data_IF_861569970927
#
_entry.id   IF_861569970927
#
_cell.length_a   1.000
_cell.length_b   1.000
_cell.length_c   1.000
_cell.angle_alpha   90.00
_cell.angle_beta   90.00
_cell.angle_gamma   90.00
#
_symmetry.space_group_name_H-M   'P 1'
#
loop_
_entity.id
_entity.type
_entity.pdbx_description
1 polymer ?
#
# COMPACT_ATOMS: atom_id res chain seq x y z
N UNK A 1 -7.62 31.42 47.06
CA UNK A 1 -7.18 32.94 46.28
C UNK A 1 -8.03 33.47 45.00
N UNK A 2 -7.61 34.87 45.65
CA UNK A 2 -8.27 36.25 45.04
C UNK A 2 -7.61 35.72 43.31
N UNK A 3 -8.29 36.63 42.50
CA UNK A 3 -8.27 36.78 41.08
C UNK A 3 -6.63 37.19 41.27
N UNK A 4 -6.17 36.82 39.92
CA UNK A 4 -4.59 37.16 39.94
C UNK A 4 -3.27 36.48 40.58
N UNK A 5 -3.82 36.04 41.68
CA UNK A 5 -2.65 35.50 42.77
C UNK A 5 -2.43 34.12 42.22
N UNK A 6 -0.82 34.26 42.57
CA UNK A 6 -0.44 32.83 42.00
C UNK A 6 0.05 31.80 42.99
N UNK A 7 -0.61 30.49 42.70
CA UNK A 7 0.45 29.53 43.69
C UNK A 7 1.22 29.05 43.18
N UNK A 8 2.24 29.53 43.84
CA UNK A 8 3.89 29.27 43.54
C UNK A 8 4.41 27.62 43.81
N UNK A 9 4.82 26.99 43.29
CA UNK A 9 5.13 25.27 43.74
C UNK A 9 6.61 25.40 43.61
N UNK A 10 7.52 26.14 43.57
CA UNK A 10 8.74 25.94 43.77
C UNK A 10 9.22 27.09 45.00
N UNK A 11 9.98 27.13 45.69
CA UNK A 11 10.51 28.02 46.76
C UNK A 11 10.71 29.36 46.37
N UNK A 12 10.70 29.46 44.89
CA UNK A 12 10.93 30.92 44.27
C UNK A 12 10.13 31.35 43.64
N UNK A 13 10.50 32.56 42.57
CA UNK A 13 9.51 33.35 42.17
C UNK A 13 8.93 32.87 40.30
N UNK A 14 9.61 31.96 39.87
CA UNK A 14 9.37 31.94 38.73
C UNK A 14 8.44 30.27 38.36
N UNK A 15 7.87 29.77 39.13
CA UNK A 15 7.36 28.72 38.44
C UNK A 15 6.03 28.55 39.37
N UNK A 16 4.55 29.13 38.92
CA UNK A 16 3.49 29.37 39.50
C UNK A 16 2.16 28.62 38.48
N UNK A 17 1.22 28.57 39.18
CA UNK A 17 -0.52 28.12 38.52
C UNK A 17 -1.02 29.75 39.05
N UNK A 18 -1.34 30.32 38.06
CA UNK A 18 -2.64 31.36 38.16
C UNK A 18 -3.49 31.52 37.40
N UNK A 19 -4.90 31.64 37.95
CA UNK A 19 -5.32 32.63 36.92
C UNK A 19 -5.58 34.32 36.33
N UNK A 20 -5.64 34.02 35.40
CA UNK A 20 -5.15 35.30 34.75
C UNK A 20 -6.30 36.43 34.20
N UNK A 21 -6.91 35.46 34.09
CA UNK A 21 -8.82 36.45 33.92
C UNK A 21 -10.08 35.36 34.33
N UNK A 22 -11.12 35.88 34.20
CA UNK A 22 -11.88 34.63 34.86
C UNK A 22 -11.92 33.82 33.34
N UNK A 23 -11.84 32.85 34.20
CA UNK A 23 -12.85 31.42 33.80
C UNK A 23 -10.36 30.84 32.57
N UNK A 24 -9.99 31.63 32.71
CA UNK A 24 -8.22 31.29 32.40
C UNK A 24 -7.53 31.33 33.30
N UNK A 25 -6.90 29.96 33.04
CA UNK A 25 -5.71 29.15 33.98
C UNK A 25 -4.58 28.98 33.22
N UNK A 26 -3.54 29.71 33.80
CA UNK A 26 -2.21 29.33 33.41
C UNK A 26 -1.13 28.75 34.25
N UNK A 27 -0.35 27.79 33.67
CA UNK A 27 0.43 27.24 33.92
C UNK A 27 2.39 28.04 33.63
N UNK A 28 2.90 28.17 34.66
CA UNK A 28 3.94 28.94 34.39
C UNK A 28 5.55 28.20 35.17
N UNK A 29 6.53 27.84 33.99
CA UNK A 29 7.52 27.38 34.85
C UNK A 29 8.68 28.39 34.11
N UNK A 30 9.67 28.80 35.11
CA UNK A 30 10.63 29.80 34.58
C UNK A 30 10.38 30.93 34.18
N UNK A 31 8.82 31.46 34.31
CA UNK A 31 8.43 32.73 33.81
C UNK A 31 7.97 32.77 32.61
N UNK A 32 7.96 31.49 32.06
CA UNK A 32 7.41 31.40 30.49
C UNK A 32 5.65 30.33 30.57
N UNK A 33 4.99 30.82 30.11
CA UNK A 33 3.58 29.86 30.12
C UNK A 33 4.45 29.08 29.34
N UNK A 34 3.58 28.00 29.78
CA UNK A 34 4.05 26.47 29.53
C UNK A 34 2.42 25.58 28.52
N UNK A 35 1.32 25.90 29.19
CA UNK A 35 -0.09 25.65 29.20
C UNK A 35 -1.16 26.57 29.85
N UNK A 36 -2.12 26.42 28.95
CA UNK A 36 -3.44 27.69 29.49
C UNK A 36 -5.10 26.71 29.68
N UNK A 37 -5.35 26.33 30.28
CA UNK A 37 -6.77 26.23 29.95
C UNK A 37 -7.87 27.34 30.05
N UNK A 38 -8.70 28.08 28.82
CA UNK A 38 -9.50 28.78 28.74
C UNK A 38 -10.86 28.64 28.34
N UNK A 39 -11.75 28.61 29.23
CA UNK A 39 -13.49 28.24 29.18
C UNK A 39 -13.79 29.13 28.54
N UNK A 40 -13.58 30.53 28.85
CA UNK A 40 -14.17 31.40 27.44
C UNK A 40 -14.45 31.04 26.11
N UNK A 41 -12.87 30.15 25.50
CA UNK A 41 -12.72 29.77 24.15
C UNK A 41 -12.82 28.40 24.49
N UNK A 42 -12.96 27.45 25.73
CA UNK A 42 -13.44 26.26 25.52
C UNK A 42 -11.91 25.68 24.62
N UNK A 43 -10.97 25.89 24.90
CA UNK A 43 -9.76 25.40 24.58
C UNK A 43 -8.58 24.96 25.45
N UNK A 44 -7.39 23.98 25.52
CA UNK A 44 -6.73 24.10 25.63
C UNK A 44 -5.27 24.02 24.93
N UNK A 45 -4.50 24.81 25.46
CA UNK A 45 -3.53 25.59 24.52
C UNK A 45 -1.76 25.34 25.18
N UNK A 46 -0.99 25.15 23.99
CA UNK A 46 0.30 25.24 23.81
C UNK A 46 0.35 26.42 23.29
N UNK A 47 1.95 27.37 23.91
CA UNK A 47 2.58 28.32 22.84
C UNK A 47 3.00 27.43 21.56
N UNK A 48 2.88 28.44 21.01
CA UNK A 48 3.69 28.16 19.32
C UNK A 48 4.84 27.32 19.38
N UNK A 49 5.47 26.68 18.90
CA UNK A 49 6.46 25.70 18.47
C UNK A 49 6.69 24.77 19.58
N UNK A 50 6.12 24.53 20.50
CA UNK A 50 6.11 23.84 21.63
C UNK A 50 5.15 22.59 21.60
N UNK A 51 5.45 21.00 22.04
CA UNK A 51 5.60 20.13 21.69
C UNK A 51 5.15 19.51 22.93
N UNK A 52 3.83 18.26 22.67
CA UNK A 52 3.38 17.54 24.08
C UNK A 52 3.94 16.17 23.57
N UNK A 53 4.69 15.83 24.36
CA UNK A 53 5.93 14.82 24.56
C UNK A 53 5.37 13.87 25.49
N UNK A 54 5.12 12.35 24.44
CA UNK A 54 4.27 11.27 25.36
C UNK A 54 4.42 10.30 26.24
N UNK A 55 6.37 10.33 26.11
CA UNK A 55 7.11 9.69 27.09
C UNK A 55 8.19 10.01 28.23
N UNK A 56 8.35 11.37 28.04
CA UNK A 56 8.98 12.04 29.06
C UNK A 56 10.51 12.36 27.90
N UNK A 57 10.78 11.34 27.46
CA UNK A 57 11.63 11.28 26.24
C UNK A 57 11.78 12.60 25.60
N UNK A 58 12.52 12.84 25.07
CA UNK A 58 12.87 14.39 24.07
C UNK A 58 11.90 13.93 22.33
N UNK A 59 11.97 12.66 21.93
CA UNK A 59 11.93 12.46 20.74
C UNK A 59 10.66 11.90 20.04
N UNK A 60 9.78 11.52 21.14
CA UNK A 60 8.18 11.12 20.74
C UNK A 60 7.05 11.95 21.60
N UNK A 61 6.26 13.17 20.11
CA UNK A 61 5.69 13.94 20.43
C UNK A 61 4.95 14.44 19.48
N UNK A 62 3.71 15.43 19.58
CA UNK A 62 2.62 16.30 18.65
C UNK A 62 3.14 17.37 18.80
N UNK A 63 3.14 18.22 17.99
CA UNK A 63 3.12 19.69 17.68
C UNK A 63 2.60 20.58 16.51
N UNK A 64 2.55 21.92 16.82
CA UNK A 64 2.27 22.39 15.65
C UNK A 64 3.61 23.37 15.04
N UNK A 65 4.03 22.64 13.81
CA UNK A 65 5.40 22.55 13.33
C UNK A 65 5.22 24.41 12.59
N UNK A 66 4.11 24.90 12.16
CA UNK A 66 3.70 26.26 11.61
C UNK A 66 2.32 26.15 11.19
N UNK A 67 1.64 27.20 11.34
CA UNK A 67 0.00 27.45 10.88
C UNK A 67 -0.52 26.55 10.33
N UNK A 68 -1.39 25.89 11.63
CA UNK A 68 -2.33 24.61 10.23
C UNK A 68 -1.74 23.45 10.20
N UNK A 69 -0.48 23.21 11.01
CA UNK A 69 0.57 22.57 10.57
C UNK A 69 0.76 21.22 11.51
N UNK A 70 0.27 20.43 11.94
CA UNK A 70 0.02 19.23 12.67
C UNK A 70 0.86 18.24 12.87
N UNK A 71 1.97 17.53 13.43
CA UNK A 71 2.96 16.72 12.84
C UNK A 71 3.17 15.71 14.38
N UNK A 72 3.02 14.61 14.10
CA UNK A 72 3.35 13.38 14.51
C UNK A 72 4.60 12.86 14.89
N UNK A 73 5.61 12.84 15.69
CA UNK A 73 7.14 12.73 15.53
C UNK A 73 7.28 11.68 16.78
N UNK A 74 8.01 10.86 16.12
CA UNK A 74 8.71 9.54 16.28
C UNK A 74 10.04 9.81 16.76
N UNK A 75 11.17 9.04 17.52
CA UNK A 75 12.62 9.86 16.86
C UNK A 75 12.65 10.93 16.17
N UNK A 76 13.38 10.93 15.23
CA UNK A 76 14.21 11.78 14.49
C UNK A 76 13.21 12.08 13.29
N UNK A 77 12.18 11.08 13.51
CA UNK A 77 10.80 11.61 12.18
C UNK A 77 10.04 11.80 11.88
N UNK A 78 9.70 12.42 11.35
CA UNK A 78 8.35 13.37 11.25
C UNK A 78 7.92 12.02 10.34
N UNK A 79 5.86 10.94 11.21
CA UNK A 79 5.57 9.66 10.54
C UNK A 79 4.48 10.42 9.71
N UNK A 80 3.87 11.35 10.28
CA UNK A 80 2.48 11.81 9.77
C UNK A 80 2.17 13.12 9.78
N UNK A 81 1.82 13.97 8.71
CA UNK A 81 1.60 15.77 9.10
C UNK A 81 0.26 15.45 8.59
N UNK A 82 -0.69 16.30 9.33
CA UNK A 82 -1.72 16.93 9.26
C UNK A 82 -1.61 18.44 8.69
N UNK A 83 -1.98 18.69 7.53
CA UNK A 83 -1.95 20.14 6.99
C UNK A 83 -3.49 20.88 6.26
N UNK A 84 -3.71 21.77 6.77
CA UNK A 84 -5.06 22.56 6.11
C UNK A 84 -4.85 22.62 4.51
N UNK A 85 -5.89 21.95 3.99
CA UNK A 85 -6.12 22.52 2.56
C UNK A 85 -5.21 21.80 1.54
N UNK A 86 -4.30 20.87 2.26
CA UNK A 86 -3.54 20.04 1.42
C UNK A 86 -4.13 18.39 1.64
N UNK A 87 -4.54 18.06 3.29
CA UNK A 87 -4.64 17.04 3.86
C UNK A 87 -3.80 16.09 4.68
N UNK A 88 -3.40 15.04 4.77
CA UNK A 88 -2.64 13.94 5.36
C UNK A 88 -1.66 13.81 4.29
N UNK A 89 0.03 13.44 4.76
CA UNK A 89 0.97 13.56 4.26
C UNK A 89 1.76 12.54 5.29
N UNK A 90 2.00 11.55 4.04
CA UNK A 90 2.84 10.82 4.91
C UNK A 90 4.27 10.92 4.19
N UNK A 91 5.51 11.13 4.71
CA UNK A 91 6.68 11.39 4.00
C UNK A 91 7.25 10.61 2.83
N UNK A 92 7.35 10.55 2.15
CA UNK A 92 8.39 9.74 0.60
C UNK A 92 9.61 8.79 1.59
N UNK A 93 9.17 7.42 1.36
CA UNK A 93 10.12 6.61 2.01
C UNK A 93 9.75 5.88 3.12
N UNK A 94 8.33 6.32 3.73
CA UNK A 94 7.56 5.92 4.93
C UNK A 94 6.72 4.79 4.42
N UNK A 95 6.37 4.41 5.17
CA UNK A 95 5.45 3.30 5.09
C UNK A 95 3.92 3.34 5.71
N UNK A 96 2.96 3.19 4.79
CA UNK A 96 1.66 2.77 5.72
C UNK A 96 1.74 1.26 5.79
N UNK A 97 1.55 0.80 6.64
CA UNK A 97 1.19 -0.58 7.28
C UNK A 97 -0.05 -1.04 7.44
N UNK A 98 -0.39 -2.32 6.88
CA UNK A 98 -1.38 -2.99 7.54
C UNK A 98 -1.06 -3.85 8.63
N UNK A 99 -2.41 -4.04 9.25
CA UNK A 99 -2.56 -5.27 10.20
C UNK A 99 -0.86 -5.35 11.14
N UNK A 100 -0.63 -4.27 11.53
CA UNK A 100 0.32 -4.46 12.43
C UNK A 100 1.93 -5.22 12.27
N UNK A 101 2.03 -5.71 11.14
CA UNK A 101 2.74 -6.51 10.65
C UNK A 101 3.31 -5.49 9.77
N UNK A 102 5.00 -6.07 9.47
CA UNK A 102 6.00 -5.00 8.71
C UNK A 102 5.79 -5.63 6.77
N UNK A 103 5.64 -6.22 6.64
CA UNK A 103 5.48 -7.35 5.78
C UNK A 103 4.53 -7.04 4.34
N UNK A 104 3.14 -5.59 4.86
CA UNK A 104 2.32 -5.60 4.22
C UNK A 104 2.04 -3.52 4.55
N UNK A 105 2.03 -2.74 3.09
CA UNK A 105 1.88 -1.57 3.18
C UNK A 105 1.67 -0.82 1.78
N UNK A 106 2.00 0.30 1.86
CA UNK A 106 2.06 1.34 0.42
C UNK A 106 2.87 2.20 1.24
N UNK A 107 4.03 2.50 -0.13
CA UNK A 107 4.95 3.60 -0.09
C UNK A 107 5.07 4.60 -1.00
N UNK A 108 5.92 5.46 -1.27
CA UNK A 108 6.35 6.24 -2.24
C UNK A 108 7.85 5.85 -2.41
N UNK A 109 7.77 5.04 -3.43
CA UNK A 109 9.25 4.38 -3.48
C UNK A 109 10.15 5.35 -3.88
N UNK A 110 9.65 6.37 -4.96
CA UNK A 110 10.45 7.28 -6.03
C UNK A 110 9.80 8.39 -5.65
N UNK A 111 10.09 9.70 -5.91
CA UNK A 111 9.20 10.96 -7.17
C UNK A 111 8.09 10.29 -8.19
N UNK A 112 6.55 10.50 -7.64
CA UNK A 112 5.67 10.24 -8.02
C UNK A 112 5.61 8.47 -8.56
N UNK A 113 6.24 7.79 -7.96
CA UNK A 113 6.13 5.88 -8.00
C UNK A 113 5.25 5.81 -6.86
N UNK A 114 4.00 5.24 -6.55
CA UNK A 114 3.89 4.37 -5.48
C UNK A 114 3.63 2.51 -5.74
N UNK A 115 4.65 2.59 -4.49
CA UNK A 115 4.61 0.78 -4.71
C UNK A 115 3.65 0.31 -3.87
N UNK A 116 2.49 -0.88 -3.94
CA UNK A 116 2.26 -1.46 -3.00
C UNK A 116 2.52 -2.80 -2.49
N UNK A 117 2.60 -3.05 -1.48
CA UNK A 117 3.29 -4.53 -1.20
C UNK A 117 2.95 -5.65 0.33
N UNK A 118 2.44 -6.63 -0.59
CA UNK A 118 1.62 -7.36 0.76
C UNK A 118 2.55 -8.72 0.75
N UNK A 119 2.62 -9.11 2.26
CA UNK A 119 3.42 -10.72 2.76
C UNK A 119 4.99 -10.75 1.91
N UNK A 120 6.03 -9.24 2.20
CA UNK A 120 6.67 -8.86 2.15
C UNK A 120 7.39 -9.63 0.40
N UNK A 121 6.39 -9.02 -0.35
CA UNK A 121 6.24 -9.61 -2.00
C UNK A 121 7.63 -8.57 -2.81
N UNK A 122 7.75 -9.03 -4.15
CA UNK A 122 8.03 -7.50 -4.99
C UNK A 122 7.22 -6.61 -4.65
N UNK A 123 5.90 -6.97 -4.72
CA UNK A 123 4.71 -5.73 -4.83
C UNK A 123 4.57 -5.05 -6.74
N UNK A 124 3.50 -3.96 -6.60
CA UNK A 124 3.71 -3.47 -7.52
C UNK A 124 3.71 -2.10 -7.55
N UNK A 125 4.38 -1.16 -8.44
CA UNK A 125 4.29 0.28 -8.55
C UNK A 125 3.49 0.97 -9.51
N UNK A 126 2.65 2.09 -8.90
CA UNK A 126 2.03 2.97 -10.01
C UNK A 126 3.07 4.47 -10.48
N UNK A 127 3.36 4.02 -11.67
CA UNK A 127 4.14 5.50 -11.89
C UNK A 127 3.28 6.29 -12.42
N UNK A 128 4.15 7.49 -12.16
CA UNK A 128 3.68 9.05 -12.92
C UNK A 128 3.22 8.69 -14.54
N UNK A 129 1.66 8.97 -14.76
CA UNK A 129 0.72 8.75 -15.92
C UNK A 129 0.55 7.08 -16.05
N UNK A 130 0.79 6.15 -15.16
CA UNK A 130 0.40 4.74 -15.28
C UNK A 130 -1.11 4.50 -15.04
N UNK A 131 -1.80 3.81 -16.36
CA UNK A 131 -3.44 3.25 -16.48
C UNK A 131 -3.19 2.14 -15.80
N UNK A 132 -1.95 1.52 -15.60
CA UNK A 132 -2.09 0.21 -14.79
C UNK A 132 -0.78 -0.24 -13.48
N UNK A 133 -0.76 -1.25 -13.19
CA UNK A 133 0.19 -1.39 -12.58
C UNK A 133 1.62 -1.79 -12.91
N UNK A 134 2.68 -1.56 -12.87
CA UNK A 134 4.27 -2.09 -13.40
C UNK A 134 4.28 -3.39 -12.57
N UNK A 135 4.42 -4.54 -12.98
CA UNK A 135 5.59 -5.15 -11.99
C UNK A 135 6.69 -5.65 -12.11
N UNK A 136 7.58 -6.08 -11.28
CA UNK A 136 9.01 -6.14 -10.83
C UNK A 136 9.49 -7.23 -12.19
N UNK A 137 10.33 -7.09 -12.67
CA UNK A 137 10.57 -7.78 -14.00
C UNK A 137 12.26 -8.22 -14.66
N UNK A 138 12.82 -7.57 -14.08
CA UNK A 138 14.46 -7.35 -14.44
C UNK A 138 15.31 -8.76 -14.22
N UNK A 139 15.82 -8.74 -14.92
CA UNK A 139 15.85 -10.53 -14.99
C UNK A 139 17.65 -10.32 -13.72
N UNK A 140 17.55 -9.51 -13.06
CA UNK A 140 18.83 -9.45 -12.65
C UNK A 140 17.99 -9.59 -11.24
N UNK A 141 16.76 -9.60 -11.20
CA UNK A 141 16.35 -9.76 -9.64
C UNK A 141 15.35 -11.29 -9.46
N UNK A 142 15.86 -12.41 -10.67
CA UNK A 142 15.69 -13.90 -11.04
C UNK A 142 16.65 -14.54 -10.85
N UNK A 143 16.72 -15.46 -10.57
CA UNK A 143 17.39 -17.10 -10.70
C UNK A 143 16.10 -18.00 -10.96
N UNK A 144 16.89 -19.40 -11.56
CA UNK A 144 16.33 -20.67 -12.03
C UNK A 144 15.24 -20.50 -12.84
N UNK A 145 15.64 -19.64 -13.96
CA UNK A 145 15.19 -19.74 -15.10
C UNK A 145 15.11 -20.74 -15.92
N UNK A 146 13.88 -21.47 -16.00
CA UNK A 146 13.87 -22.49 -16.75
C UNK A 146 12.63 -22.11 -17.99
N UNK A 147 12.64 -22.84 -19.35
CA UNK A 147 11.45 -22.49 -20.15
C UNK A 147 10.71 -23.50 -19.96
N UNK A 148 9.37 -22.62 -20.20
CA UNK A 148 8.05 -23.30 -20.57
C UNK A 148 8.31 -24.47 -21.46
N UNK A 149 8.12 -25.30 -21.61
CA UNK A 149 7.60 -26.84 -22.00
C UNK A 149 6.54 -26.85 -22.60
N UNK A 150 5.97 -27.51 -23.86
CA UNK A 150 4.77 -28.19 -24.20
C UNK A 150 3.51 -26.99 -23.73
N UNK A 151 3.76 -25.74 -24.10
CA UNK A 151 2.90 -24.95 -23.48
C UNK A 151 1.67 -24.86 -24.59
N UNK A 152 1.72 -24.98 -25.95
CA UNK A 152 0.60 -25.22 -26.91
C UNK A 152 -0.33 -26.19 -26.06
N UNK A 153 0.43 -27.39 -26.27
CA UNK A 153 -0.62 -28.53 -25.45
C UNK A 153 -1.00 -28.27 -24.16
N UNK A 154 -0.22 -27.36 -22.94
CA UNK A 154 -0.99 -27.34 -21.69
C UNK A 154 -2.02 -26.29 -22.16
N UNK A 155 -1.98 -25.30 -23.11
CA UNK A 155 -3.02 -24.52 -23.46
C UNK A 155 -4.20 -25.06 -24.01
N UNK A 156 -3.74 -26.51 -24.85
CA UNK A 156 -4.89 -26.96 -25.41
C UNK A 156 -6.09 -27.81 -24.62
N UNK A 157 -5.02 -27.67 -23.32
CA UNK A 157 -5.88 -28.38 -22.05
C UNK A 157 -7.15 -27.77 -21.46
N UNK A 158 -6.97 -26.55 -21.59
CA UNK A 158 -7.73 -25.36 -19.95
C UNK A 158 -9.04 -25.50 -21.07
N UNK A 159 -10.39 -25.44 -19.87
CA UNK A 159 -11.27 -25.22 -20.11
C UNK A 159 -11.56 -23.79 -20.43
N UNK A 160 -11.93 -22.81 -21.16
CA UNK A 160 -12.45 -21.61 -21.71
C UNK A 160 -13.99 -21.90 -21.54
N UNK A 161 -14.45 -21.00 -20.84
CA UNK A 161 -15.84 -21.36 -21.04
C UNK A 161 -16.38 -19.86 -20.60
N UNK A 162 -17.78 -19.85 -20.43
CA UNK A 162 -18.70 -18.52 -19.80
C UNK A 162 -19.75 -19.31 -18.76
N UNK A 163 -19.70 -18.25 -18.20
CA UNK A 163 -20.88 -18.34 -17.42
C UNK A 163 -21.25 -17.41 -16.16
N UNK A 164 -21.65 -17.86 -15.18
CA UNK A 164 -21.72 -17.11 -13.40
C UNK A 164 -21.19 -17.41 -12.43
N UNK A 165 -20.83 -16.23 -11.55
CA UNK A 165 -20.62 -16.80 -10.56
C UNK A 165 -21.67 -17.50 -9.34
N UNK A 166 -22.15 -18.48 -8.73
CA UNK A 166 -22.74 -18.70 -7.29
C UNK A 166 -23.14 -17.42 -7.02
N UNK A 167 -24.49 -17.36 -6.28
CA UNK A 167 -24.47 -15.96 -5.21
C UNK A 167 -24.36 -16.84 -3.68
N UNK A 168 -23.36 -16.03 -3.35
CA UNK A 168 -22.99 -16.39 -1.91
C UNK A 168 -22.32 -15.24 -1.09
N UNK A 169 -22.05 -15.52 0.11
CA UNK A 169 -21.58 -14.24 0.91
C UNK A 169 -20.05 -13.85 0.03
N UNK A 170 -19.81 -14.39 -0.73
CA UNK A 170 -18.37 -14.17 -1.67
C UNK A 170 -18.62 -13.04 -2.92
N UNK A 171 -20.23 -13.28 -3.35
CA UNK A 171 -20.76 -12.52 -4.34
C UNK A 171 -21.97 -12.53 -4.11
N UNK A 172 -22.95 -11.33 -4.23
CA UNK A 172 -24.36 -10.89 -3.87
C UNK A 172 -24.71 -11.07 -5.54
N UNK A 173 -26.17 -11.08 -5.53
CA UNK A 173 -27.43 -11.71 -6.22
C UNK A 173 -26.86 -10.60 -7.31
N UNK A 174 -26.32 -9.79 -7.74
CA UNK A 174 -26.18 -8.38 -9.02
C UNK A 174 -24.38 -8.93 -9.50
N UNK A 175 -23.87 -9.54 -9.08
CA UNK A 175 -22.80 -9.93 -9.11
C UNK A 175 -22.36 -11.22 -10.02
N UNK A 176 -23.42 -11.60 -9.31
CA UNK A 176 -23.80 -13.48 -9.28
C UNK A 176 -24.26 -13.53 -11.00
N UNK A 177 -25.50 -12.25 -11.51
CA UNK A 177 -26.10 -12.39 -12.53
C UNK A 177 -25.28 -11.74 -13.58
N UNK A 178 -24.10 -11.24 -13.61
CA UNK A 178 -23.34 -10.90 -14.08
C UNK A 178 -22.25 -12.20 -15.72
N UNK A 179 -22.64 -12.15 -16.55
CA UNK A 179 -22.07 -13.45 -17.33
C UNK A 179 -20.46 -12.79 -18.22
N UNK A 180 -19.77 -13.91 -17.35
CA UNK A 180 -18.01 -13.56 -17.55
C UNK A 180 -17.58 -14.77 -18.26
N UNK A 181 -16.08 -14.30 -18.59
CA UNK A 181 -15.36 -15.36 -19.14
C UNK A 181 -14.14 -16.47 -18.22
N UNK A 182 -14.43 -17.60 -17.86
CA UNK A 182 -13.17 -18.48 -17.24
C UNK A 182 -12.59 -18.66 -18.08
N UNK A 183 -11.58 -19.18 -17.31
CA UNK A 183 -10.54 -20.57 -17.20
C UNK A 183 -10.92 -20.97 -15.88
N UNK A 184 -11.24 -22.35 -15.51
CA UNK A 184 -11.06 -22.89 -14.55
C UNK A 184 -9.25 -23.14 -13.37
N UNK A 185 -9.49 -22.37 -12.15
CA UNK A 185 -8.23 -22.69 -11.40
C UNK A 185 -8.22 -23.57 -11.12
N UNK A 186 -8.38 -24.90 -11.13
CA UNK A 186 -7.77 -26.20 -11.33
C UNK A 186 -7.49 -26.67 -12.61
N UNK A 187 -7.84 -26.37 -13.74
CA UNK A 187 -7.08 -26.82 -14.75
C UNK A 187 -5.94 -26.14 -15.09
N UNK A 188 -5.89 -24.89 -14.10
CA UNK A 188 -4.55 -24.06 -14.53
C UNK A 188 -3.65 -25.11 -13.49
N UNK A 189 -3.83 -24.89 -12.32
CA UNK A 189 -3.36 -26.05 -11.21
C UNK A 189 -2.54 -26.66 -12.02
N UNK A 190 -2.99 -27.33 -12.75
CA UNK A 190 -2.36 -29.09 -13.64
C UNK A 190 -1.06 -28.82 -14.42
N UNK A 191 -1.38 -27.70 -15.08
CA UNK A 191 -0.71 -27.49 -16.34
C UNK A 191 0.58 -25.73 -16.22
N UNK A 192 0.07 -25.36 -15.07
CA UNK A 192 0.92 -23.91 -14.44
C UNK A 192 0.60 -23.90 -13.28
N UNK A 193 1.12 -24.41 -12.18
CA UNK A 193 0.57 -23.98 -10.88
C UNK A 193 1.16 -22.44 -10.05
N UNK A 194 2.15 -21.87 -10.76
CA UNK A 194 2.28 -20.33 -10.29
C UNK A 194 1.32 -19.52 -10.30
N UNK A 195 0.78 -19.53 -11.65
CA UNK A 195 -0.67 -18.77 -11.45
C UNK A 195 -1.67 -18.77 -10.72
N UNK A 196 -1.36 -19.22 -9.77
CA UNK A 196 -2.88 -20.13 -8.89
C UNK A 196 -2.82 -19.45 -7.43
N UNK A 197 -3.74 -18.61 -7.01
CA UNK A 197 -3.25 -18.39 -5.50
C UNK A 197 -4.42 -19.38 -4.63
N UNK A 198 -3.92 -19.85 -3.45
CA UNK A 198 -4.84 -19.98 -2.62
C UNK A 198 -5.29 -19.72 -1.36
N UNK A 199 -6.30 -19.31 -1.09
CA UNK A 199 -6.98 -18.29 0.25
C UNK A 199 -7.12 -19.39 1.27
N UNK A 200 -7.23 -18.44 2.75
CA UNK A 200 -7.20 -19.45 3.61
C UNK A 200 -8.29 -20.65 4.17
N UNK A 201 -9.30 -20.25 3.02
CA UNK A 201 -10.36 -21.33 3.17
C UNK A 201 -9.98 -22.00 2.46
N UNK A 202 -9.41 -22.67 1.36
CA UNK A 202 -8.77 -23.46 0.91
C UNK A 202 -9.21 -22.99 -1.23
N UNK A 203 -10.01 -21.95 -1.35
CA UNK A 203 -10.71 -21.72 -2.50
C UNK A 203 -9.52 -21.24 -3.52
N UNK A 204 -9.32 -21.64 -4.65
CA UNK A 204 -8.32 -21.38 -5.67
C UNK A 204 -9.01 -19.73 -6.52
N UNK A 205 -7.81 -19.02 -6.45
CA UNK A 205 -7.86 -17.81 -7.22
C UNK A 205 -7.28 -17.64 -8.46
N UNK A 206 -7.71 -17.07 -9.73
CA UNK A 206 -6.09 -17.21 -10.95
C UNK A 206 -5.61 -15.96 -11.25
N UNK A 207 -4.50 -15.63 -11.15
CA UNK A 207 -3.63 -14.44 -11.00
C UNK A 207 -3.57 -14.16 -12.98
N UNK A 208 -4.73 -14.11 -13.86
CA UNK A 208 -4.62 -13.80 -14.98
C UNK A 208 -3.35 -12.85 -15.97
N UNK A 209 -2.89 -12.35 -15.15
CA UNK A 209 -1.39 -11.87 -15.89
C UNK A 209 -0.35 -12.86 -15.63
N UNK A 210 -0.76 -14.19 -14.36
CA UNK A 210 0.61 -14.84 -14.82
C UNK A 210 0.29 -16.21 -15.79
N UNK A 211 -0.74 -16.05 -16.87
CA UNK A 211 -1.06 -16.73 -17.83
C UNK A 211 -0.45 -16.20 -19.17
N UNK A 212 0.22 -15.13 -18.84
CA UNK A 212 1.23 -14.30 -20.56
C UNK A 212 2.04 -15.05 -20.52
N UNK A 213 3.22 -16.00 -19.88
CA UNK A 213 4.22 -16.22 -20.07
C UNK A 213 3.77 -17.86 -20.83
N UNK A 214 2.92 -18.03 -20.07
CA UNK A 214 2.19 -19.65 -20.87
C UNK A 214 1.85 -19.47 -22.46
N UNK A 215 1.05 -18.66 -22.39
CA UNK A 215 0.67 -17.66 -23.63
C UNK A 215 1.33 -17.49 -24.71
N UNK A 216 2.76 -16.93 -24.24
CA UNK A 216 3.86 -16.31 -25.42
C UNK A 216 4.49 -17.69 -26.14
N UNK A 217 4.58 -18.64 -24.85
CA UNK A 217 5.14 -19.66 -25.09
C UNK A 217 4.83 -20.72 -26.35
N UNK A 218 3.31 -20.97 -25.90
CA UNK A 218 2.59 -21.47 -26.77
C UNK A 218 2.74 -20.63 -28.35
N UNK A 219 2.66 -19.68 -28.65
CA UNK A 219 2.87 -18.72 -29.52
C UNK A 219 3.80 -18.82 -30.34
N UNK A 220 5.09 -18.95 -29.66
CA UNK A 220 6.37 -19.46 -29.91
C UNK A 220 6.74 -20.86 -30.16
N UNK A 221 5.91 -21.82 -30.00
CA UNK A 221 5.68 -22.96 -30.55
C UNK A 221 4.59 -23.52 -31.49
N UNK A 222 3.62 -22.46 -31.80
CA UNK A 222 2.84 -22.29 -33.11
C UNK A 222 3.74 -22.07 -34.49
N UNK A 223 4.51 -20.98 -33.95
CA UNK A 223 5.47 -20.06 -34.94
C UNK A 223 6.48 -20.92 -35.45
N UNK A 224 7.14 -21.95 -35.04
CA UNK A 224 7.99 -22.76 -35.02
C UNK A 224 7.35 -24.35 -35.55
N UNK A 225 6.26 -24.32 -35.20
CA UNK A 225 5.33 -25.52 -35.75
C UNK A 225 5.10 -24.75 -37.55
N UNK A 226 4.74 -23.69 -37.51
CA UNK A 226 3.85 -23.20 -39.05
C UNK A 226 5.42 -22.94 -39.92
N UNK A 227 6.55 -22.76 -39.57
CA UNK A 227 7.79 -22.43 -40.51
C UNK A 227 7.92 -24.07 -40.65
N UNK A 228 8.40 -24.91 -39.65
CA UNK A 228 9.06 -26.57 -40.24
C UNK A 228 8.00 -26.94 -41.21
N UNK A 229 5.88 -26.25 -41.21
CA UNK A 229 5.40 -27.17 -42.44
C UNK A 229 5.69 -26.53 -42.99
N UNK A 230 5.79 -25.24 -43.71
CA UNK A 230 5.83 -24.15 -44.76
C UNK A 230 7.21 -25.27 -45.35
N UNK A 231 8.31 -24.99 -44.50
CA UNK A 231 9.61 -25.60 -45.29
C UNK A 231 9.26 -27.13 -45.65
N UNK A 232 8.57 -27.80 -45.21
CA UNK A 232 8.18 -29.03 -45.95
C UNK A 232 7.34 -29.20 -46.71
N UNK A 233 6.38 -27.89 -46.83
CA UNK A 233 5.12 -27.91 -48.49
C UNK A 233 6.04 -26.87 -49.65
N UNK A 234 7.41 -26.39 -49.44
CA UNK A 234 8.24 -25.88 -50.21
C UNK A 234 9.00 -26.76 -51.15
N UNK A 235 9.65 -27.82 -50.05
CA UNK A 235 10.09 -28.97 -50.48
C UNK A 235 9.36 -29.84 -51.54
N UNK A 236 8.30 -30.27 -51.25
CA UNK A 236 6.86 -30.83 -51.70
C UNK A 236 6.54 -30.42 -52.96
N UNK A 237 5.89 -29.22 -53.16
CA UNK A 237 5.93 -28.73 -54.24
C UNK A 237 7.09 -28.26 -55.27
N UNK A 238 8.59 -28.37 -54.90
CA UNK A 238 9.52 -28.17 -55.67
C UNK A 238 9.85 -29.56 -56.29
N UNK A 239 9.07 -31.07 -55.81
CA UNK A 239 9.42 -32.25 -56.12
C UNK A 239 8.44 -32.61 -57.33
N UNK A 240 7.28 -31.85 -57.07
CA UNK A 240 6.07 -31.84 -58.45
C UNK A 240 5.88 -31.32 -59.55
N UNK A 241 6.93 -30.29 -59.53
CA UNK A 241 7.62 -29.89 -60.97
C UNK A 241 8.20 -30.59 -61.57
#
# INVERSE_FOLDING_TARGET
LGSTKKLFLDGGGNTYIHEVSADKLDLVVGNVQVLQLDQPNTLISLPATYKFYLDGGSDTYIHESAANVMEFVVGTNTLFTIKSGVGNIIPATVKLYFDGGFNTYIKEDSADVIRCVSGGSGGVDLTSGATAWVAVSDERLKTGLEPILDATRKLGTLRTVTGYFKESARFDAEAARRRRAFLVAQDVQAVLPEAIYTDPDGFLGLKYSKMLPLVVAGFNEHTAYIEKLTARVAKLEGAVQ
#
